data_IF_178380404518
#
_entry.id   IF_178380404518
#
_cell.length_a   1.000
_cell.length_b   1.000
_cell.length_c   1.000
_cell.angle_alpha   90.00
_cell.angle_beta   90.00
_cell.angle_gamma   90.00
#
_symmetry.space_group_name_H-M   'P 1'
#
loop_
_entity.id
_entity.type
_entity.pdbx_description
1 polymer ?
#
# COMPACT_ATOMS: atom_id res chain seq x y z
N UNK A 1 -14.82 9.98 8.21
CA UNK A 1 -15.38 8.62 9.37
C UNK A 1 -13.93 7.43 9.70
N UNK A 2 -14.30 6.99 10.81
CA UNK A 2 -12.92 6.67 11.33
C UNK A 2 -12.02 5.57 10.35
N UNK A 3 -11.03 5.83 10.07
CA UNK A 3 -9.81 5.86 9.17
C UNK A 3 -9.76 4.55 8.97
N UNK A 4 -9.90 3.21 9.83
CA UNK A 4 -10.15 1.82 9.70
C UNK A 4 -11.14 1.28 9.02
N UNK A 5 -12.14 2.10 9.17
CA UNK A 5 -13.75 1.49 8.17
C UNK A 5 -13.20 1.65 6.87
N UNK A 6 -12.17 2.67 6.14
CA UNK A 6 -12.08 2.89 5.17
C UNK A 6 -11.11 1.77 4.19
N UNK A 7 -10.37 0.98 5.41
CA UNK A 7 -9.99 -0.61 5.03
C UNK A 7 -10.46 -1.61 4.72
N UNK A 8 -11.83 -1.83 5.50
CA UNK A 8 -12.60 -2.33 5.80
C UNK A 8 -13.68 -2.25 4.65
N UNK A 9 -13.91 -0.95 4.09
CA UNK A 9 -14.52 -0.88 2.49
C UNK A 9 -13.87 -1.32 1.57
N UNK A 10 -12.61 -1.13 1.65
CA UNK A 10 -11.67 -1.50 0.45
C UNK A 10 -11.60 -3.29 0.15
N UNK A 11 -11.56 -3.62 1.05
CA UNK A 11 -11.71 -5.25 0.95
C UNK A 11 -13.00 -6.21 1.45
N UNK A 12 -13.78 -5.29 1.76
CA UNK A 12 -15.49 -5.96 1.48
C UNK A 12 -16.22 -5.46 0.14
N UNK A 13 -16.12 -4.42 0.00
CA UNK A 13 -16.87 -3.50 -1.11
C UNK A 13 -16.42 -3.01 -1.92
N UNK A 14 -15.62 -3.56 -2.61
CA UNK A 14 -14.38 -3.21 -3.40
C UNK A 14 -15.24 -2.14 -4.61
N UNK A 15 -16.15 -2.56 -5.27
CA UNK A 15 -16.83 -1.89 -6.80
C UNK A 15 -17.47 -1.23 -6.01
N UNK A 16 -18.54 -0.64 -5.08
CA UNK A 16 -18.66 0.50 -4.10
C UNK A 16 -18.16 1.46 -3.77
N UNK A 17 -16.56 0.69 -3.76
CA UNK A 17 -15.39 1.99 -2.96
C UNK A 17 -14.76 2.47 -4.66
N UNK A 18 -14.55 1.52 -5.66
CA UNK A 18 -14.27 2.22 -7.04
C UNK A 18 -15.35 3.17 -7.79
N UNK A 19 -16.46 3.04 -7.32
CA UNK A 19 -17.27 3.85 -8.10
C UNK A 19 -17.71 5.07 -7.00
N UNK A 20 -17.52 5.02 -6.03
CA UNK A 20 -17.09 6.30 -5.06
C UNK A 20 -16.41 7.17 -5.62
N UNK A 21 -14.68 6.67 -5.66
CA UNK A 21 -13.83 7.06 -6.50
C UNK A 21 -14.34 7.90 -7.95
N UNK A 22 -14.63 6.68 -8.78
CA UNK A 22 -15.08 7.57 -10.04
C UNK A 22 -16.26 8.30 -9.75
N UNK A 23 -16.90 8.47 -9.23
CA UNK A 23 -18.16 9.48 -8.42
C UNK A 23 -17.70 10.93 -8.26
N UNK A 24 -16.13 10.95 -7.28
CA UNK A 24 -15.78 11.58 -6.71
C UNK A 24 -16.17 12.23 -5.15
N UNK A 25 -16.87 10.92 -4.75
CA UNK A 25 -17.24 11.62 -3.54
C UNK A 25 -16.30 10.86 -2.29
N UNK A 26 -16.12 12.18 -1.13
CA UNK A 26 -15.63 12.77 -0.46
C UNK A 26 -14.25 11.84 -0.36
N UNK A 27 -13.65 11.92 -1.89
CA UNK A 27 -11.87 11.73 -2.39
C UNK A 27 -11.33 12.56 -1.38
N UNK A 28 -10.86 13.76 -0.81
CA UNK A 28 -9.83 14.19 -0.34
C UNK A 28 -10.26 13.52 1.40
N UNK A 29 -10.98 12.91 2.25
CA UNK A 29 -11.01 12.19 3.50
C UNK A 29 -11.10 10.77 3.26
N UNK A 30 -11.36 10.10 1.84
CA UNK A 30 -10.51 8.75 1.22
C UNK A 30 -9.09 9.05 1.54
N UNK A 31 -8.77 9.89 0.32
CA UNK A 31 -7.12 10.20 0.69
C UNK A 31 -6.18 10.50 1.69
N UNK A 32 -7.18 11.02 2.62
CA UNK A 32 -6.43 11.47 3.54
C UNK A 32 -6.49 10.11 5.04
N UNK A 33 -7.15 9.54 5.10
CA UNK A 33 -6.98 8.29 5.47
C UNK A 33 -6.82 6.97 5.14
N UNK A 34 -6.55 7.10 3.39
CA UNK A 34 -5.62 5.69 3.26
C UNK A 34 -4.37 6.16 3.24
N UNK A 35 -3.61 7.63 3.02
CA UNK A 35 -2.67 7.80 3.51
C UNK A 35 -2.27 7.74 4.45
N UNK A 36 -2.81 8.72 6.03
CA UNK A 36 -2.33 7.75 7.35
C UNK A 36 -2.20 6.51 7.85
N UNK A 37 -3.60 5.81 7.18
CA UNK A 37 -3.10 4.08 6.95
C UNK A 37 -2.35 3.52 6.34
N UNK A 38 -2.04 3.92 5.25
CA UNK A 38 -0.65 3.16 4.61
C UNK A 38 0.41 3.28 5.34
N UNK A 39 0.84 4.83 5.88
CA UNK A 39 1.95 5.53 6.52
C UNK A 39 2.13 4.71 7.83
N UNK A 40 1.11 4.68 9.15
CA UNK A 40 1.16 3.75 9.60
C UNK A 40 1.67 2.31 10.01
N UNK A 41 0.91 1.63 8.52
CA UNK A 41 1.35 -0.04 8.47
C UNK A 41 2.47 -0.07 7.93
N UNK A 42 3.10 1.04 7.25
CA UNK A 42 4.66 0.08 6.42
C UNK A 42 5.22 1.06 7.82
N UNK A 43 5.10 1.78 8.29
CA UNK A 43 6.16 1.99 9.57
C UNK A 43 6.36 0.79 10.37
N UNK A 44 4.65 0.23 10.91
CA UNK A 44 4.71 -0.72 12.01
C UNK A 44 5.07 -2.44 11.43
N UNK A 45 5.24 -2.26 9.81
CA UNK A 45 6.31 -3.80 9.52
C UNK A 45 7.57 -3.34 9.26
N UNK A 46 7.94 -2.04 8.75
CA UNK A 46 9.17 -1.47 8.94
C UNK A 46 10.19 -1.68 10.14
N UNK A 47 9.22 -1.44 10.99
CA UNK A 47 9.96 -1.42 12.39
C UNK A 47 10.41 -3.12 13.01
N UNK A 48 9.49 -3.69 12.72
CA UNK A 48 9.20 -5.07 12.43
C UNK A 48 10.46 -5.92 11.55
N UNK A 49 10.81 -6.00 10.70
CA UNK A 49 11.83 -6.06 9.88
C UNK A 49 13.05 -5.52 10.10
N UNK A 50 13.34 -4.07 10.41
CA UNK A 50 14.42 -3.93 11.52
C UNK A 50 14.73 -4.19 12.90
N UNK A 51 13.93 -4.56 13.74
CA UNK A 51 14.39 -5.20 14.73
C UNK A 51 15.34 -6.36 14.66
N UNK A 52 15.67 -6.76 13.77
CA UNK A 52 16.71 -7.98 13.41
C UNK A 52 18.10 -8.06 13.68
N UNK A 53 18.42 -6.34 13.61
CA UNK A 53 19.86 -6.14 14.07
C UNK A 53 20.27 -5.13 15.13
N UNK A 54 19.06 -4.45 15.05
CA UNK A 54 19.41 -3.22 16.21
C UNK A 54 18.15 -2.00 16.34
N UNK A 55 17.97 -1.43 17.38
CA UNK A 55 16.85 -0.53 17.95
C UNK A 55 17.17 0.59 16.87
N UNK A 56 18.13 1.36 16.40
CA UNK A 56 18.44 2.18 15.60
C UNK A 56 17.85 2.18 13.92
N UNK A 57 18.57 0.47 13.65
CA UNK A 57 18.14 -0.23 12.38
C UNK A 57 16.14 -0.08 11.93
N UNK A 58 15.89 -0.57 13.17
CA UNK A 58 14.56 -0.89 13.01
C UNK A 58 14.26 0.78 12.64
N UNK A 59 14.07 2.02 13.47
CA UNK A 59 13.83 2.92 13.22
C UNK A 59 14.06 3.73 11.92
N UNK A 60 15.31 3.29 11.59
CA UNK A 60 15.71 3.89 10.01
C UNK A 60 14.97 3.10 8.89
N UNK A 61 14.36 2.12 8.88
CA UNK A 61 13.42 0.93 8.39
C UNK A 61 12.08 1.43 8.04
N UNK A 62 11.62 1.32 9.50
CA UNK A 62 10.01 2.13 9.56
C UNK A 62 9.85 3.38 8.90
N UNK A 63 10.71 4.77 8.62
CA UNK A 63 10.84 5.66 7.86
C UNK A 63 11.36 5.54 6.69
N UNK A 64 12.32 4.74 6.59
CA UNK A 64 12.53 4.40 5.30
C UNK A 64 11.51 3.97 4.26
N UNK A 65 10.62 2.98 4.28
CA UNK A 65 9.76 2.42 3.87
C UNK A 65 8.52 3.24 3.41
N UNK A 66 7.64 3.87 4.37
CA UNK A 66 6.88 4.65 4.08
C UNK A 66 7.23 6.06 3.01
N UNK A 67 8.28 6.25 2.82
CA UNK A 67 8.63 7.17 2.05
C UNK A 67 9.27 6.77 0.51
N UNK A 68 10.01 5.72 0.80
CA UNK A 68 9.96 5.21 -0.33
C UNK A 68 8.62 4.77 -1.43
N UNK A 69 7.34 3.95 -0.75
CA UNK A 69 6.16 3.53 -1.57
C UNK A 69 5.81 5.25 -1.71
N UNK A 70 5.69 6.18 -1.18
CA UNK A 70 5.11 7.67 -1.47
C UNK A 70 6.05 8.34 -2.72
N UNK A 71 7.55 7.95 -2.42
CA UNK A 71 8.25 8.15 -3.69
C UNK A 71 7.73 7.46 -4.74
N UNK A 72 7.87 6.41 -5.01
CA UNK A 72 7.17 5.54 -5.87
C UNK A 72 6.02 5.75 -6.45
N UNK A 73 4.87 6.52 -5.82
CA UNK A 73 3.69 7.46 -6.11
C UNK A 73 3.63 8.27 -6.95
N UNK A 74 4.30 9.54 -6.29
CA UNK A 74 4.61 10.47 -6.76
C UNK A 74 5.18 10.42 -8.47
N UNK A 75 6.62 9.25 -8.57
CA UNK A 75 7.00 9.43 -9.78
C UNK A 75 5.83 8.59 -10.66
N UNK A 76 5.05 7.56 -10.24
CA UNK A 76 4.30 6.67 -11.21
C UNK A 76 3.35 7.36 -11.33
N UNK A 77 2.03 8.34 -10.55
CA UNK A 77 1.19 8.87 -10.51
C UNK A 77 1.39 9.59 -12.12
N UNK A 78 2.15 10.56 -12.30
CA UNK A 78 1.97 11.13 -13.60
C UNK A 78 2.46 10.55 -15.10
N UNK A 79 3.05 9.38 -14.76
CA UNK A 79 3.42 8.78 -15.86
C UNK A 79 2.35 7.65 -15.93
N UNK A 80 1.15 7.92 -14.86
CA UNK A 80 -0.06 6.27 -15.10
C UNK A 80 -0.87 7.36 -15.70
N UNK A 81 -1.41 9.03 -15.18
CA UNK A 81 -2.28 9.82 -15.66
C UNK A 81 -2.24 9.92 -17.34
N UNK A 82 -0.76 9.84 -17.86
CA UNK A 82 -0.51 10.30 -19.26
C UNK A 82 -1.26 9.40 -19.58
N UNK A 83 -0.68 7.88 -19.63
CA UNK A 83 -0.95 6.62 -20.27
C UNK A 83 -2.99 6.24 -20.11
N UNK A 84 -3.47 6.54 -19.12
CA UNK A 84 -4.90 6.90 -19.26
C UNK A 84 -5.52 7.83 -19.88
N UNK A 85 -4.90 8.97 -19.76
CA UNK A 85 -5.34 10.00 -20.93
C UNK A 85 -5.06 9.24 -22.60
N UNK A 86 -3.85 9.07 -22.87
CA UNK A 86 -3.91 7.89 -23.99
C UNK A 86 -4.41 7.20 -24.16
N UNK A 87 -5.13 6.06 -23.65
CA UNK A 87 -5.81 5.39 -24.00
C UNK A 87 -7.59 5.67 -24.06
N UNK A 88 -7.71 6.84 -23.65
CA UNK A 88 -8.83 7.47 -23.76
C UNK A 88 -10.13 7.58 -22.63
N UNK A 89 -9.09 7.37 -21.45
CA UNK A 89 -9.81 7.35 -20.06
C UNK A 89 -9.80 8.67 -19.99
N UNK A 90 -11.56 8.96 -19.51
CA UNK A 90 -12.07 10.42 -18.72
C UNK A 90 -11.39 10.66 -17.49
N UNK A 91 -10.16 10.12 -16.56
CA UNK A 91 -9.66 9.83 -15.47
C UNK A 91 -9.42 11.32 -14.64
N UNK A 92 -9.64 11.65 -13.76
CA UNK A 92 -8.78 13.04 -12.78
C UNK A 92 -7.82 12.78 -12.58
N UNK A 93 -6.69 13.50 -12.47
CA UNK A 93 -5.54 13.21 -12.01
C UNK A 93 -5.55 12.60 -10.42
N UNK A 94 -6.44 13.57 -9.67
CA UNK A 94 -7.40 12.90 -8.26
C UNK A 94 -7.84 11.40 -7.77
N UNK A 95 -8.14 11.11 -9.15
CA UNK A 95 -8.80 9.73 -8.94
C UNK A 95 -7.53 8.95 -9.17
N UNK A 96 -6.85 9.03 -9.95
CA UNK A 96 -5.49 8.38 -10.51
C UNK A 96 -4.70 7.87 -9.36
N UNK A 97 -4.22 9.27 -8.68
CA UNK A 97 -3.69 9.21 -7.60
C UNK A 97 -4.81 8.40 -5.98
N UNK A 98 -5.98 8.37 -6.36
CA UNK A 98 -6.52 8.00 -5.44
C UNK A 98 -6.77 6.31 -5.69
N UNK A 99 -6.45 5.92 -6.99
CA UNK A 99 -6.70 4.36 -7.12
C UNK A 99 -5.01 3.88 -6.83
N UNK A 100 -3.83 4.82 -7.08
CA UNK A 100 -2.53 4.30 -7.02
C UNK A 100 -2.85 3.96 -4.92
N UNK A 101 -3.17 5.27 -4.48
CA UNK A 101 -3.05 5.52 -3.15
C UNK A 101 -3.77 4.10 -2.63
N UNK A 102 -5.09 3.36 -3.15
CA UNK A 102 -5.72 2.78 -2.99
C UNK A 102 -5.09 1.28 -2.75
N UNK A 103 -4.16 1.24 -3.89
CA UNK A 103 -3.43 -0.29 -3.87
C UNK A 103 -2.09 -0.22 -2.70
N UNK A 104 -1.84 0.76 -2.65
CA UNK A 104 -0.69 0.67 -1.50
C UNK A 104 -1.34 0.98 -0.44
N UNK A 105 -2.47 1.31 -0.06
CA UNK A 105 -3.18 0.46 1.16
C UNK A 105 -3.37 -0.74 1.44
N UNK A 106 -3.88 -1.50 0.29
CA UNK A 106 -3.49 -2.62 0.14
C UNK A 106 -2.94 -3.55 0.43
N UNK A 107 -1.43 -2.73 -0.12
CA UNK A 107 0.42 -3.80 0.53
C UNK A 107 0.52 -3.54 1.13
N UNK A 108 0.19 -2.28 1.88
CA UNK A 108 0.23 -1.69 3.89
C UNK A 108 -0.97 -2.94 4.40
N UNK A 109 -1.76 -3.20 4.42
CA UNK A 109 -2.44 -4.03 5.15
C UNK A 109 -1.81 -5.30 4.91
N UNK A 110 -1.95 -6.17 3.68
CA UNK A 110 -1.06 -7.38 3.95
C UNK A 110 0.08 -7.65 4.55
N UNK A 111 1.05 -6.64 4.44
CA UNK A 111 2.65 -6.09 4.82
C UNK A 111 2.11 -6.91 6.07
N UNK A 112 1.02 -5.85 6.79
CA UNK A 112 0.97 -6.00 8.39
C UNK A 112 0.56 -6.95 8.61
N UNK A 113 -0.21 -7.85 8.02
CA UNK A 113 -1.59 -9.04 8.67
C UNK A 113 0.07 -10.11 8.08
N UNK A 114 1.41 -10.46 7.55
CA UNK A 114 2.24 -10.83 7.44
C UNK A 114 3.54 -10.76 8.58
N UNK A 115 2.94 -9.54 9.30
CA UNK A 115 4.30 -9.04 10.71
C UNK A 115 4.06 -9.98 11.63
N UNK A 116 2.68 -10.62 12.05
CA UNK A 116 3.39 -11.71 13.21
C UNK A 116 3.93 -12.78 12.68
N UNK A 117 4.08 -13.20 11.55
CA UNK A 117 4.64 -14.24 10.76
C UNK A 117 5.90 -14.07 11.32
N UNK A 118 6.18 -12.58 10.41
CA UNK A 118 8.00 -11.90 10.38
C UNK A 118 8.55 -12.14 11.45
N UNK A 119 7.66 -11.79 12.86
CA UNK A 119 8.14 -11.50 14.23
C UNK A 119 8.89 -13.24 14.78
N UNK A 120 7.64 -14.32 14.57
CA UNK A 120 7.75 -15.56 14.67
C UNK A 120 8.87 -15.88 14.04
N UNK A 121 9.42 -15.82 13.00
CA UNK A 121 10.56 -16.49 12.36
C UNK A 121 11.65 -15.34 13.16
N UNK A 122 11.50 -14.08 13.09
CA UNK A 122 12.30 -13.59 14.21
C UNK A 122 13.16 -14.13 15.47
N UNK A 123 11.63 -14.78 15.98
CA UNK A 123 12.33 -15.07 17.09
C UNK A 123 12.95 -16.62 17.49
N UNK A 124 12.51 -17.31 16.20
CA UNK A 124 12.81 -18.70 16.26
C UNK A 124 13.95 -19.13 15.38
N UNK A 125 14.49 -18.46 14.53
CA UNK A 125 15.43 -18.51 13.61
C UNK A 125 16.50 -17.31 13.70
N UNK A 126 17.83 -18.04 13.92
CA UNK A 126 19.63 -16.86 13.60
C UNK A 126 20.32 -16.74 12.06
N UNK A 127 19.33 -17.65 11.30
CA UNK A 127 19.75 -17.24 10.11
C UNK A 127 19.64 -15.84 9.40
N UNK A 128 20.16 -15.15 9.17
CA UNK A 128 19.34 -13.90 8.28
C UNK A 128 19.36 -14.02 7.23
N UNK A 129 19.94 -14.68 6.19
CA UNK A 129 20.01 -14.75 4.76
C UNK A 129 18.40 -15.50 4.47
N UNK A 130 18.08 -16.39 5.47
CA UNK A 130 16.51 -17.01 5.85
C UNK A 130 15.37 -15.84 5.82
N UNK A 131 15.77 -15.21 7.09
CA UNK A 131 14.87 -14.04 7.47
C UNK A 131 14.86 -12.89 5.85
N UNK A 132 15.63 -12.20 5.14
CA UNK A 132 15.84 -11.97 4.38
C UNK A 132 14.87 -11.90 2.68
N UNK A 133 14.89 -13.68 2.80
CA UNK A 133 14.23 -14.17 1.73
C UNK A 133 12.91 -14.32 1.88
N UNK A 134 12.85 -14.40 3.48
CA UNK A 134 11.08 -14.46 3.57
C UNK A 134 10.15 -13.24 3.28
N UNK A 135 11.24 -12.08 3.89
CA UNK A 135 10.63 -10.97 3.66
C UNK A 135 10.17 -10.14 2.14
N UNK A 136 11.50 -10.81 1.58
CA UNK A 136 11.32 -10.27 0.36
C UNK A 136 10.28 -11.13 -0.79
N UNK A 137 9.86 -12.58 0.07
CA UNK A 137 8.65 -13.05 -0.38
C UNK A 137 7.63 -12.47 -0.29
N UNK A 138 6.93 -11.90 0.78
CA UNK A 138 6.33 -11.04 1.69
C UNK A 138 5.69 -9.75 0.77
N UNK A 139 7.31 -9.42 0.42
CA UNK A 139 6.83 -8.07 -0.48
C UNK A 139 6.69 -8.40 -1.73
N UNK A 140 7.02 -9.23 -2.26
CA UNK A 140 6.78 -9.33 -3.37
C UNK A 140 4.83 -10.08 -3.86
N UNK A 141 4.33 -11.44 -3.18
CA UNK A 141 3.27 -11.69 -3.34
C UNK A 141 2.49 -10.27 -2.93
N UNK A 142 2.63 -9.40 -1.55
CA UNK A 142 2.08 -8.12 -1.27
C UNK A 142 2.01 -7.12 -2.40
N UNK A 143 2.91 -6.78 -3.14
CA UNK A 143 3.54 -6.07 -4.34
C UNK A 143 2.44 -6.56 -4.88
N UNK A 144 2.51 -7.38 -5.64
CA UNK A 144 1.89 -8.46 -6.91
C UNK A 144 0.29 -7.97 -6.74
N UNK A 145 -0.40 -8.48 -5.33
CA UNK A 145 -1.77 -8.28 -5.15
C UNK A 145 -2.21 -6.50 -5.44
N UNK A 146 -1.53 -5.80 -4.47
CA UNK A 146 -1.42 -4.30 -4.93
C UNK A 146 -1.46 -4.12 -6.04
N UNK A 147 -0.77 -4.51 -7.24
CA UNK A 147 -0.65 -3.89 -8.46
C UNK A 147 -2.10 -4.57 -9.50
N UNK A 148 -2.64 -6.07 -8.72
CA UNK A 148 -3.55 -6.34 -9.60
C UNK A 148 -5.15 -5.29 -9.02
N UNK A 149 -4.76 -5.08 -7.62
CA UNK A 149 -5.68 -4.43 -7.15
C UNK A 149 -6.13 -2.78 -7.90
N UNK A 150 -4.69 -2.21 -8.60
CA UNK A 150 -4.72 -1.12 -9.07
C UNK A 150 -5.14 -1.37 -10.55
N UNK A 151 -5.08 -2.65 -11.54
CA UNK A 151 -5.44 -2.86 -12.76
C UNK A 151 -7.14 -3.39 -12.78
N UNK A 152 -7.22 -3.57 -11.76
CA UNK A 152 -8.76 -3.78 -11.71
C UNK A 152 -9.74 -2.15 -11.39
N UNK A 153 -8.89 -1.86 -10.24
CA UNK A 153 -9.70 0.07 -9.99
C UNK A 153 -9.50 0.88 -11.07
N UNK A 154 -8.22 0.66 -12.38
CA UNK A 154 -8.33 1.27 -13.74
C UNK A 154 -9.32 1.08 -14.35
N UNK A 155 -9.57 -0.08 -14.81
CA UNK A 155 -10.52 -0.31 -15.65
C UNK A 155 -12.05 -0.51 -15.23
N UNK A 156 -12.64 -0.53 -13.80
CA UNK A 156 -13.36 -0.24 -13.05
C UNK A 156 -13.71 1.76 -13.28
N UNK A 157 -12.70 2.20 -13.02
CA UNK A 157 -12.79 4.07 -13.32
C UNK A 157 -12.65 4.33 -14.31
N UNK A 158 -12.18 3.93 -15.66
CA UNK A 158 -11.83 3.98 -17.00
C UNK A 158 -13.31 4.19 -17.59
#
# INVERSE_FOLDING_TARGET
MKDLAVIETILRNRDIFFSEIRDGIELPQKLRAMFLSSLAFFALYGAVMGSSHSFWQALSSAVKLPILFLATLLICAPTLYFFNVLYGSNQNLTQNVALILTALTVTAVLLLSFAPISLFFLLTTSQYQFFKLLNVAIFAISGVIGVYFLGQGMRIVS
#
